data_IF_171214197430
#
_entry.id   IF_171214197430
#
_cell.length_a   1.000
_cell.length_b   1.000
_cell.length_c   1.000
_cell.angle_alpha   90.00
_cell.angle_beta   90.00
_cell.angle_gamma   90.00
#
_symmetry.space_group_name_H-M   'P 1'
#
loop_
_entity.id
_entity.type
_entity.pdbx_description
1 polymer ?
#
# COMPACT_ATOMS: atom_id res chain seq x y z
N UNK A 1 18.59 -40.01 23.09
CA UNK A 1 19.18 -38.10 22.88
C UNK A 1 19.00 -37.83 21.46
N UNK A 2 18.60 -38.18 20.70
CA UNK A 2 18.47 -37.71 19.01
C UNK A 2 17.16 -38.16 18.63
N UNK A 3 16.71 -37.18 18.14
CA UNK A 3 15.13 -36.85 17.74
C UNK A 3 14.87 -35.47 17.42
N UNK A 4 16.10 -34.41 17.25
CA UNK A 4 15.29 -33.23 17.04
C UNK A 4 15.89 -32.43 15.51
N UNK A 5 16.81 -33.37 14.95
CA UNK A 5 17.42 -32.76 13.34
C UNK A 5 16.38 -33.36 12.48
N UNK A 6 15.82 -33.85 12.45
CA UNK A 6 14.80 -34.84 11.05
C UNK A 6 14.02 -33.77 11.14
N UNK A 7 13.11 -32.18 12.00
CA UNK A 7 12.02 -31.77 11.39
C UNK A 7 12.17 -31.01 11.21
N UNK A 8 13.53 -30.37 10.81
CA UNK A 8 13.86 -28.83 10.34
C UNK A 8 14.25 -29.48 8.42
N UNK A 9 14.38 -30.39 8.22
CA UNK A 9 14.55 -31.31 6.93
C UNK A 9 13.23 -30.84 6.34
N UNK A 10 12.13 -31.54 7.13
CA UNK A 10 10.47 -32.03 6.63
C UNK A 10 10.08 -30.62 5.99
N UNK A 11 10.61 -29.68 6.37
CA UNK A 11 9.54 -27.94 6.52
C UNK A 11 10.60 -27.78 4.72
N UNK A 12 11.34 -28.09 4.70
CA UNK A 12 12.12 -27.65 3.29
C UNK A 12 12.07 -28.34 2.41
N UNK A 13 10.93 -29.61 2.62
CA UNK A 13 11.01 -30.58 1.50
C UNK A 13 9.45 -30.34 0.91
N UNK A 14 8.65 -30.01 1.67
CA UNK A 14 7.12 -29.87 1.15
C UNK A 14 7.42 -27.98 0.16
N UNK A 15 6.92 -27.95 -0.82
CA UNK A 15 7.14 -27.04 -1.44
C UNK A 15 8.28 -26.17 -1.90
N UNK A 16 9.01 -26.45 -2.33
CA UNK A 16 9.69 -25.57 -3.57
C UNK A 16 9.08 -25.17 -4.81
N UNK A 17 8.12 -24.27 -4.67
CA UNK A 17 7.30 -23.88 -6.10
C UNK A 17 8.67 -23.92 -6.92
N UNK A 18 8.42 -24.26 -8.23
CA UNK A 18 9.50 -23.55 -9.27
C UNK A 18 9.56 -22.40 -9.36
N UNK A 19 10.96 -22.13 -9.49
CA UNK A 19 11.41 -20.57 -8.82
C UNK A 19 11.42 -20.17 -9.93
N UNK A 20 10.18 -20.27 -10.56
CA UNK A 20 10.29 -19.54 -12.35
C UNK A 20 9.74 -18.00 -12.14
N UNK A 21 9.23 -16.96 -10.83
CA UNK A 21 9.83 -16.07 -10.78
C UNK A 21 10.84 -15.35 -10.68
N UNK A 22 11.64 -16.12 -10.04
CA UNK A 22 12.93 -15.64 -9.62
C UNK A 22 13.93 -15.95 -10.68
N UNK A 23 13.37 -16.62 -11.47
CA UNK A 23 14.41 -16.47 -12.80
C UNK A 23 14.84 -15.72 -13.77
N UNK A 24 13.82 -14.97 -14.17
CA UNK A 24 13.81 -13.57 -14.83
C UNK A 24 15.01 -12.67 -13.93
N UNK A 25 14.68 -12.53 -12.35
CA UNK A 25 15.41 -11.74 -12.07
C UNK A 25 16.98 -12.51 -11.61
N UNK A 26 16.80 -13.54 -11.54
CA UNK A 26 18.14 -14.23 -11.70
C UNK A 26 18.97 -13.88 -13.19
N UNK A 27 18.73 -13.75 -14.04
CA UNK A 27 19.06 -13.79 -15.17
C UNK A 27 18.92 -12.55 -15.99
N UNK A 28 17.99 -11.46 -15.12
CA UNK A 28 18.59 -9.93 -14.80
C UNK A 28 19.57 -9.22 -13.80
N UNK A 29 20.02 -9.99 -13.24
CA UNK A 29 21.37 -9.96 -11.85
C UNK A 29 20.94 -9.38 -11.13
N UNK A 30 19.57 -9.10 -10.37
CA UNK A 30 18.82 -7.78 -9.42
C UNK A 30 18.70 -8.81 -8.28
N UNK A 31 18.92 -9.90 -8.22
CA UNK A 31 18.44 -10.96 -6.77
C UNK A 31 19.39 -10.40 -6.05
N UNK A 32 19.44 -10.71 -4.66
CA UNK A 32 20.48 -10.19 -3.75
C UNK A 32 21.72 -11.96 -3.83
N UNK A 33 22.33 -11.76 -3.25
CA UNK A 33 23.67 -13.01 -3.46
C UNK A 33 23.02 -13.82 -2.62
N UNK A 34 22.92 -13.89 -1.53
CA UNK A 34 22.03 -14.97 -1.03
C UNK A 34 20.60 -15.75 -2.37
N UNK A 35 20.00 -14.83 -2.59
CA UNK A 35 18.71 -15.50 -3.65
C UNK A 35 19.63 -16.36 -4.25
N UNK A 36 20.60 -15.26 -5.20
CA UNK A 36 21.20 -16.17 -6.71
C UNK A 36 22.10 -17.46 -6.22
N UNK A 37 22.73 -17.46 -4.96
CA UNK A 37 22.92 -18.66 -4.63
C UNK A 37 21.87 -20.20 -4.71
N UNK A 38 20.73 -19.63 -4.04
CA UNK A 38 19.88 -20.26 -3.60
C UNK A 38 19.18 -20.95 -5.24
N UNK A 39 18.93 -20.29 -5.50
CA UNK A 39 18.56 -20.43 -7.17
C UNK A 39 19.77 -21.21 -8.24
N UNK A 40 21.22 -21.08 -7.77
CA UNK A 40 22.08 -21.50 -8.65
C UNK A 40 21.99 -23.26 -8.16
N UNK A 41 22.03 -23.59 -6.86
CA UNK A 41 21.45 -24.63 -6.55
C UNK A 41 20.64 -25.67 -6.92
N UNK A 42 18.98 -24.87 -7.17
CA UNK A 42 18.07 -25.49 -7.39
C UNK A 42 18.22 -26.04 -9.18
N UNK A 43 19.18 -24.89 -9.69
CA UNK A 43 19.19 -25.37 -11.03
C UNK A 43 20.16 -26.46 -11.09
N UNK A 44 21.30 -26.68 -10.56
CA UNK A 44 21.91 -27.89 -10.53
C UNK A 44 21.33 -29.20 -10.41
N UNK A 45 19.74 -29.37 -9.68
CA UNK A 45 19.10 -30.19 -9.27
C UNK A 45 18.36 -30.29 -10.28
N UNK A 46 17.27 -29.53 -10.80
CA UNK A 46 16.07 -29.79 -11.39
C UNK A 46 16.84 -29.27 -12.94
N UNK A 47 15.90 -30.14 -13.91
CA UNK A 47 16.11 -29.93 -15.20
C UNK A 47 15.14 -28.75 -15.78
N UNK A 48 13.76 -29.26 -15.46
CA UNK A 48 12.78 -28.33 -15.91
C UNK A 48 13.02 -27.12 -15.47
N UNK A 49 13.63 -26.28 -14.52
CA UNK A 49 13.95 -24.74 -14.29
C UNK A 49 15.14 -24.62 -15.32
N UNK A 50 16.12 -25.44 -15.79
CA UNK A 50 17.02 -25.22 -16.12
C UNK A 50 16.54 -25.09 -17.53
N UNK A 51 15.24 -25.34 -18.05
CA UNK A 51 14.77 -25.73 -19.68
C UNK A 51 14.11 -24.39 -19.63
N UNK A 52 13.62 -23.85 -18.78
CA UNK A 52 12.61 -22.56 -18.37
C UNK A 52 13.69 -21.29 -18.69
N UNK A 53 15.14 -21.83 -17.85
CA UNK A 53 16.10 -20.69 -17.80
C UNK A 53 16.70 -20.44 -19.51
N UNK A 54 16.61 -21.25 -19.93
CA UNK A 54 17.39 -21.63 -21.16
C UNK A 54 16.12 -20.78 -22.37
N UNK A 55 15.14 -21.21 -22.51
CA UNK A 55 14.48 -20.48 -23.11
C UNK A 55 13.61 -19.03 -22.76
N UNK A 56 14.15 -18.73 -21.52
CA UNK A 56 14.03 -17.49 -21.52
C UNK A 56 15.37 -16.62 -21.99
N UNK A 57 16.30 -17.11 -21.79
CA UNK A 57 17.46 -16.64 -22.07
C UNK A 57 17.74 -16.90 -24.05
N UNK A 58 16.89 -17.18 -24.63
CA UNK A 58 16.70 -17.40 -26.17
C UNK A 58 15.73 -16.03 -26.36
N UNK A 59 15.07 -15.96 -25.81
CA UNK A 59 14.06 -14.61 -25.83
C UNK A 59 14.60 -13.51 -25.98
N UNK A 60 15.66 -13.63 -24.49
CA UNK A 60 16.45 -12.15 -24.41
C UNK A 60 17.30 -12.24 -25.70
N UNK A 61 18.10 -12.88 -26.14
CA UNK A 61 18.95 -13.32 -27.16
C UNK A 61 18.22 -12.87 -28.56
N UNK A 62 16.74 -13.15 -28.99
CA UNK A 62 16.17 -12.74 -29.48
C UNK A 62 15.46 -10.99 -29.88
N UNK A 63 15.37 -10.91 -28.57
CA UNK A 63 15.30 -9.11 -28.31
C UNK A 63 16.28 -8.61 -28.74
N UNK A 64 17.84 -8.87 -28.43
CA UNK A 64 19.22 -8.28 -28.48
C UNK A 64 19.12 -8.20 -29.75
N UNK A 65 18.47 -8.98 -30.48
CA UNK A 65 18.87 -8.91 -32.14
C UNK A 65 17.99 -7.05 -32.71
N UNK A 66 16.70 -6.78 -31.83
CA UNK A 66 16.15 -5.80 -32.42
C UNK A 66 16.73 -4.43 -32.44
N UNK A 67 17.23 -3.74 -33.93
CA UNK A 67 17.99 -2.38 -33.92
C UNK A 67 17.68 -1.97 -33.29
N UNK A 68 18.56 -1.13 -31.97
CA UNK A 68 18.36 -0.34 -31.48
C UNK A 68 17.90 1.63 -31.96
N UNK A 69 16.67 1.29 -32.02
CA UNK A 69 16.61 2.42 -32.50
C UNK A 69 17.06 4.31 -31.82
N UNK A 70 17.52 5.02 -32.61
CA UNK A 70 18.01 6.27 -31.84
C UNK A 70 16.69 6.88 -31.59
N UNK A 71 16.87 7.65 -30.15
CA UNK A 71 15.59 8.43 -29.86
C UNK A 71 15.81 9.61 -31.05
N UNK A 72 14.79 10.24 -30.77
CA UNK A 72 13.89 11.40 -31.74
C UNK A 72 14.91 12.60 -31.19
N UNK A 73 15.51 13.85 -31.75
CA UNK A 73 16.54 14.68 -31.12
C UNK A 73 15.34 15.63 -30.34
N UNK A 74 14.24 15.72 -30.79
CA UNK A 74 13.56 16.40 -29.72
C UNK A 74 13.03 15.85 -28.55
N UNK A 75 13.83 14.81 -28.23
CA UNK A 75 13.36 14.00 -26.90
C UNK A 75 13.61 14.40 -25.56
N UNK A 76 15.02 14.75 -25.55
CA UNK A 76 15.57 15.68 -24.66
C UNK A 76 15.71 16.89 -23.90
N UNK A 77 14.95 17.63 -24.88
CA UNK A 77 14.57 19.29 -25.09
C UNK A 77 13.16 19.07 -24.15
N UNK A 78 12.58 18.06 -24.56
CA UNK A 78 10.97 18.15 -24.05
C UNK A 78 10.91 17.32 -22.77
N UNK A 79 11.84 16.10 -22.50
CA UNK A 79 11.87 15.92 -21.17
C UNK A 79 12.90 16.76 -20.07
N UNK A 80 13.68 17.47 -20.43
CA UNK A 80 14.28 18.75 -19.72
C UNK A 80 13.15 19.82 -19.36
N UNK A 81 12.51 19.89 -20.42
CA UNK A 81 11.21 21.16 -20.06
C UNK A 81 9.93 20.95 -18.73
N UNK A 82 10.00 19.68 -18.79
CA UNK A 82 9.45 18.50 -18.03
C UNK A 82 9.64 19.08 -16.68
N UNK A 83 11.12 19.12 -16.42
CA UNK A 83 11.50 19.03 -15.53
C UNK A 83 11.61 20.52 -14.69
N UNK A 84 12.13 21.31 -15.38
CA UNK A 84 12.56 22.53 -15.84
C UNK A 84 10.88 23.88 -15.20
N UNK A 85 10.02 22.89 -15.29
CA UNK A 85 8.45 23.95 -14.96
C UNK A 85 8.52 23.53 -13.48
N UNK A 86 9.02 23.14 -12.64
CA UNK A 86 9.22 22.90 -11.16
C UNK A 86 9.91 24.46 -11.12
N UNK A 87 10.95 25.22 -11.33
CA UNK A 87 11.19 25.58 -10.99
C UNK A 87 11.06 27.34 -11.12
N UNK A 88 9.65 27.67 -12.17
CA UNK A 88 8.94 28.80 -12.05
C UNK A 88 7.97 28.60 -11.42
N UNK A 89 8.25 28.16 -9.63
CA UNK A 89 7.11 28.45 -8.93
C UNK A 89 7.42 29.97 -8.86
N UNK A 90 6.62 30.83 -9.24
CA UNK A 90 6.79 32.19 -9.38
C UNK A 90 6.64 32.70 -7.64
N UNK A 91 8.09 32.85 -7.74
CA UNK A 91 8.25 33.68 -6.07
C UNK A 91 7.14 34.88 -5.91
N UNK A 92 6.32 34.09 -4.99
CA UNK A 92 5.48 35.25 -4.23
C UNK A 92 6.18 35.04 -3.52
N UNK A 93 6.48 37.02 -3.18
CA UNK A 93 7.46 37.66 -2.98
C UNK A 93 6.84 37.74 -0.91
N UNK A 94 8.21 36.97 -0.33
CA UNK A 94 8.01 37.18 1.08
C UNK A 94 7.15 38.03 1.97
N UNK A 95 7.21 39.33 1.70
CA UNK A 95 6.50 39.93 2.03
C UNK A 95 4.49 40.03 1.80
N UNK A 96 4.07 39.25 0.82
CA UNK A 96 2.81 38.90 0.89
C UNK A 96 2.64 37.86 1.85
N UNK A 97 3.69 36.62 2.13
CA UNK A 97 3.35 35.91 2.94
C UNK A 97 3.42 36.65 4.35
N UNK A 98 4.19 37.58 4.79
CA UNK A 98 4.00 38.44 6.19
C UNK A 98 2.85 38.60 5.98
N UNK A 99 1.99 39.41 4.59
CA UNK A 99 1.28 40.16 4.92
C UNK A 99 -0.14 39.99 5.29
N UNK A 100 -0.45 38.14 4.58
CA UNK A 100 -1.42 37.52 4.63
C UNK A 100 -1.70 36.77 5.97
N UNK A 101 -0.12 36.83 6.49
CA UNK A 101 -0.37 36.33 7.48
C UNK A 101 -0.61 37.00 9.07
N UNK A 102 -0.22 38.27 9.09
CA UNK A 102 -1.02 39.03 10.27
C UNK A 102 -2.41 39.24 10.26
N UNK A 103 -2.91 39.33 8.46
CA UNK A 103 -4.33 39.41 8.56
C UNK A 103 -5.12 38.51 9.07
N UNK A 104 -4.63 37.37 8.71
CA UNK A 104 -5.68 35.72 8.94
C UNK A 104 -5.61 35.67 10.67
N UNK A 105 -4.35 36.08 11.20
CA UNK A 105 -4.03 36.02 12.56
C UNK A 105 -5.21 37.06 13.26
N UNK A 106 -5.17 38.06 13.06
CA UNK A 106 -5.61 39.13 13.83
C UNK A 106 -7.46 39.10 13.37
N UNK A 107 -7.91 38.50 11.99
CA UNK A 107 -9.09 37.74 12.06
C UNK A 107 -9.47 37.07 12.66
N UNK A 108 -8.42 35.73 13.07
CA UNK A 108 -8.89 34.73 13.66
C UNK A 108 -8.94 34.77 15.16
N UNK A 109 -7.94 36.04 15.73
CA UNK A 109 -7.95 36.28 17.21
C UNK A 109 -9.50 37.15 17.13
N UNK A 110 -9.50 37.86 16.31
CA UNK A 110 -11.08 38.71 16.69
C UNK A 110 -12.26 37.57 16.72
N UNK A 111 -12.25 36.75 15.81
CA UNK A 111 -13.28 35.30 15.70
C UNK A 111 -13.34 34.55 17.04
N UNK A 112 -12.16 34.00 17.48
CA UNK A 112 -12.37 33.11 18.72
C UNK A 112 -12.58 34.00 19.69
N UNK A 113 -12.81 35.34 20.05
CA UNK A 113 -12.81 36.53 21.06
C UNK A 113 -14.82 36.11 20.72
N UNK A 114 -15.09 36.19 19.35
CA UNK A 114 -17.03 36.57 19.26
C UNK A 114 -17.42 35.36 19.01
N UNK A 115 -16.59 34.00 18.57
CA UNK A 115 -17.29 32.79 18.86
C UNK A 115 -18.22 32.63 20.48
N UNK A 116 -19.30 31.99 20.28
CA UNK A 116 -19.88 31.37 21.31
C UNK A 116 -19.57 29.97 21.54
N UNK A 117 -18.63 29.74 22.88
CA UNK A 117 -18.10 28.32 22.96
C UNK A 117 -18.75 27.16 22.55
N UNK A 118 -18.43 26.02 21.90
CA UNK A 118 -19.41 25.36 21.64
C UNK A 118 -19.91 24.60 22.65
N UNK A 119 -21.07 24.39 23.02
CA UNK A 119 -21.95 23.66 23.73
C UNK A 119 -21.34 22.22 23.99
N UNK A 120 -21.22 21.86 24.91
CA UNK A 120 -20.04 20.43 24.86
C UNK A 120 -21.28 19.23 24.37
N UNK A 121 -22.36 19.33 24.58
CA UNK A 121 -23.38 18.32 24.20
C UNK A 121 -23.55 17.95 22.51
N UNK A 122 -22.81 18.65 21.50
CA UNK A 122 -22.83 18.33 20.63
C UNK A 122 -21.36 17.70 19.78
N UNK A 123 -20.38 17.76 20.96
CA UNK A 123 -19.34 16.99 20.26
C UNK A 123 -18.87 15.86 20.78
N UNK A 124 -20.11 15.47 22.12
CA UNK A 124 -20.03 14.15 22.68
C UNK A 124 -20.14 13.12 21.57
N UNK A 125 -21.48 13.09 20.44
CA UNK A 125 -21.73 12.30 19.55
C UNK A 125 -20.63 12.37 18.40
N UNK A 126 -19.60 13.68 17.82
CA UNK A 126 -18.94 13.76 17.18
C UNK A 126 -17.51 12.64 17.42
N UNK A 127 -17.05 12.49 18.33
CA UNK A 127 -15.81 12.11 19.03
C UNK A 127 -16.27 10.31 18.50
N UNK A 128 -17.36 9.91 18.87
CA UNK A 128 -17.81 8.44 18.70
C UNK A 128 -18.13 8.16 18.00
N UNK A 129 -18.81 8.89 17.18
CA UNK A 129 -18.53 8.36 15.38
C UNK A 129 -17.27 8.30 14.58
N UNK A 130 -16.30 9.43 15.30
CA UNK A 130 -14.71 9.13 14.44
C UNK A 130 -14.08 8.26 15.08
N UNK A 131 -14.18 7.44 15.96
CA UNK A 131 -13.91 6.46 16.88
C UNK A 131 -14.16 4.95 16.12
N UNK A 132 -15.55 5.18 15.73
CA UNK A 132 -16.08 3.72 14.78
C UNK A 132 -15.68 3.79 13.60
N UNK A 133 -15.64 5.26 12.82
CA UNK A 133 -15.45 5.18 11.41
C UNK A 133 -13.78 4.86 11.57
N UNK A 134 -12.60 4.94 12.39
CA UNK A 134 -11.47 4.55 12.30
C UNK A 134 -11.40 2.85 12.81
N UNK A 135 -12.06 2.70 13.42
CA UNK A 135 -12.26 1.37 13.79
C UNK A 135 -12.68 0.77 12.60
N UNK A 136 -13.75 0.69 12.33
CA UNK A 136 -14.22 0.12 10.66
C UNK A 136 -13.32 0.24 9.63
N UNK A 137 -12.66 1.44 9.25
CA UNK A 137 -11.46 1.20 8.48
C UNK A 137 -10.45 0.25 8.66
N UNK A 138 -9.96 0.13 9.56
CA UNK A 138 -8.86 -0.74 10.23
C UNK A 138 -9.06 -2.27 9.68
N UNK A 139 -10.39 -2.91 9.71
CA UNK A 139 -11.05 -3.71 9.60
C UNK A 139 -12.24 -4.03 8.55
N UNK A 140 -12.02 -3.88 7.75
CA UNK A 140 -12.67 -3.31 6.85
C UNK A 140 -14.39 -4.93 6.51
N UNK A 141 -13.59 -5.78 7.00
CA UNK A 141 -14.64 -7.31 6.93
C UNK A 141 -14.75 -7.73 8.28
N UNK A 142 -14.45 -7.01 9.16
CA UNK A 142 -14.90 -7.29 10.22
C UNK A 142 -16.17 -6.75 11.01
N UNK A 143 -16.77 -6.16 10.16
CA UNK A 143 -18.36 -6.27 10.31
C UNK A 143 -19.47 -6.38 9.94
N UNK A 144 -19.16 -6.85 8.68
CA UNK A 144 -19.98 -8.42 7.87
C UNK A 144 -19.74 -9.85 8.49
N UNK A 145 -18.43 -9.96 9.08
CA UNK A 145 -17.93 -10.79 9.87
C UNK A 145 -18.88 -11.17 11.06
N UNK A 146 -18.69 -10.02 11.59
CA UNK A 146 -19.07 -10.14 13.10
C UNK A 146 -21.32 -9.99 13.38
N UNK A 147 -21.38 -9.26 11.87
CA UNK A 147 -22.54 -9.49 11.87
C UNK A 147 -23.56 -10.63 11.20
N UNK A 148 -22.84 -10.98 10.62
CA UNK A 148 -23.17 -12.57 10.17
C UNK A 148 -22.61 -13.78 11.31
N UNK A 149 -22.06 -13.36 12.01
CA UNK A 149 -22.02 -14.53 13.20
C UNK A 149 -22.85 -14.27 13.94
N UNK A 150 -23.19 -12.81 14.55
CA UNK A 150 -24.02 -12.97 15.80
C UNK A 150 -25.58 -12.81 15.61
N UNK A 151 -26.17 -12.53 13.67
CA UNK A 151 -27.68 -13.10 13.30
C UNK A 151 -27.14 -14.27 13.20
N UNK A 152 -26.15 -15.24 13.06
CA UNK A 152 -26.25 -16.91 13.15
C UNK A 152 -25.94 -17.57 14.65
N UNK A 153 -25.78 -16.89 15.78
CA UNK A 153 -25.53 -17.25 17.18
C UNK A 153 -26.75 -16.54 17.75
N UNK A 154 -26.91 -15.33 17.64
CA UNK A 154 -28.28 -14.46 18.79
C UNK A 154 -29.34 -15.07 18.64
N UNK A 155 -30.35 -15.54 19.22
CA UNK A 155 -31.93 -15.69 19.39
C UNK A 155 -32.24 -14.30 18.57
N UNK A 156 -33.31 -14.19 17.74
CA UNK A 156 -34.21 -13.42 16.94
C UNK A 156 -34.74 -12.56 17.98
N UNK A 157 -34.85 -13.15 18.84
CA UNK A 157 -35.62 -12.65 20.05
C UNK A 157 -35.21 -11.28 20.54
N UNK A 158 -33.74 -11.82 21.22
CA UNK A 158 -32.68 -10.74 21.72
C UNK A 158 -32.37 -9.53 21.24
N UNK A 159 -32.35 -8.96 19.36
CA UNK A 159 -33.09 -8.22 18.48
C UNK A 159 -33.93 -7.16 18.65
N UNK A 160 -35.16 -7.94 19.19
CA UNK A 160 -36.27 -7.05 19.18
C UNK A 160 -36.49 -6.17 20.30
N UNK A 161 -35.50 -6.47 21.61
CA UNK A 161 -35.70 -5.83 22.86
C UNK A 161 -34.94 -4.33 22.80
N UNK A 162 -33.58 -4.86 21.44
CA UNK A 162 -33.33 -3.31 20.99
C UNK A 162 -33.37 -2.54 20.09
N UNK A 163 -35.05 -2.77 19.86
CA UNK A 163 -35.07 -1.68 18.23
C UNK A 163 -35.82 -0.38 19.55
N UNK A 164 -35.39 0.94 19.48
CA UNK A 164 -35.49 2.02 19.78
C UNK A 164 -36.93 2.12 19.39
N UNK A 165 -38.02 2.03 20.64
CA UNK A 165 -39.45 2.64 20.05
C UNK A 165 -39.07 3.74 19.73
N UNK A 166 -40.12 4.19 18.67
CA UNK A 166 -40.15 5.97 17.83
C UNK A 166 -40.53 6.56 18.91
N UNK A 167 -39.65 7.53 20.05
CA UNK A 167 -40.29 8.26 20.58
C UNK A 167 -41.03 9.77 19.91
N UNK A 168 -42.59 9.71 19.77
CA UNK A 168 -43.26 9.98 19.77
C UNK A 168 -42.55 11.60 19.97
N UNK A 169 -42.84 12.79 19.24
CA UNK A 169 -42.52 14.07 19.73
C UNK A 169 -43.23 14.81 20.72
#
# INVERSE_FOLDING_TARGET
>A
MVATVRRRDEARRSVMPHLTDQLSAYLDGTLTPEDAAAVASHLAECAECRGTLDDLQAVRNLLHTVPSRAPHPSLLPRTLAGLGGAAHRRATPWWMIAAAGTALGLALLLQVRLLPTPHPDRAEGAWYFQQHAVFAAAHPMSDVALASYLSGVLPYDVLREWSPSPQNP
#
